data_IF_433551311012
#
_entry.id   IF_433551311012
#
_cell.length_a   1.000
_cell.length_b   1.000
_cell.length_c   1.000
_cell.angle_alpha   90.00
_cell.angle_beta   90.00
_cell.angle_gamma   90.00
#
_symmetry.space_group_name_H-M   'P 1'
#
loop_
_entity.id
_entity.type
_entity.pdbx_description
1 polymer ?
#
# COMPACT_ATOMS: atom_id res chain seq x y z
N UNK A 1 -43.07 32.70 -48.30
CA UNK A 1 -43.20 32.38 -46.92
C UNK A 1 -42.24 31.08 -46.76
N UNK A 2 -41.53 30.72 -45.84
CA UNK A 2 -40.97 29.38 -45.67
C UNK A 2 -40.68 29.86 -43.65
N UNK A 3 -41.30 29.11 -43.14
CA UNK A 3 -40.85 29.13 -41.67
C UNK A 3 -39.72 28.70 -40.98
N UNK A 4 -39.28 29.44 -39.64
CA UNK A 4 -37.78 29.46 -39.29
C UNK A 4 -37.94 28.42 -38.15
N UNK A 5 -36.59 27.51 -38.78
CA UNK A 5 -36.11 26.51 -38.01
C UNK A 5 -36.07 26.77 -36.48
N UNK A 6 -36.11 25.79 -35.64
CA UNK A 6 -36.18 26.13 -34.28
C UNK A 6 -34.94 25.68 -34.04
N UNK A 7 -33.97 26.30 -33.57
CA UNK A 7 -32.92 25.51 -32.92
C UNK A 7 -32.95 24.67 -31.59
N UNK A 8 -32.73 24.00 -31.31
CA UNK A 8 -32.77 23.27 -30.19
C UNK A 8 -31.76 23.72 -29.05
N UNK A 9 -32.52 23.84 -27.60
CA UNK A 9 -31.59 24.42 -26.56
C UNK A 9 -30.02 24.02 -26.49
N UNK A 10 -29.35 25.20 -26.31
CA UNK A 10 -27.80 25.24 -26.30
C UNK A 10 -27.76 24.62 -24.66
N UNK A 11 -27.22 23.44 -24.12
CA UNK A 11 -26.83 22.85 -22.68
C UNK A 11 -25.62 23.60 -22.92
N UNK A 12 -25.50 24.10 -21.31
CA UNK A 12 -24.08 24.70 -21.31
C UNK A 12 -23.03 23.16 -20.97
N UNK A 13 -22.31 22.51 -21.79
CA UNK A 13 -21.53 21.52 -21.92
C UNK A 13 -20.18 22.78 -21.01
N UNK A 14 -20.53 22.38 -20.08
CA UNK A 14 -18.91 22.57 -18.83
C UNK A 14 -19.25 21.06 -17.84
N UNK A 15 -18.72 20.22 -18.62
CA UNK A 15 -18.00 19.32 -18.24
C UNK A 15 -16.52 19.36 -18.28
N UNK A 16 -15.53 19.14 -17.47
CA UNK A 16 -14.24 19.50 -17.06
C UNK A 16 -13.94 18.40 -18.21
N UNK A 17 -13.01 18.47 -19.23
CA UNK A 17 -12.62 17.57 -19.85
C UNK A 17 -12.04 16.46 -19.38
N UNK A 18 -12.43 15.65 -18.64
CA UNK A 18 -11.48 14.49 -17.90
C UNK A 18 -10.41 14.07 -18.99
N UNK A 19 -9.27 14.26 -18.62
CA UNK A 19 -8.22 14.40 -19.55
C UNK A 19 -8.06 12.82 -19.17
N UNK A 20 -7.76 11.47 -19.80
CA UNK A 20 -7.72 10.44 -20.17
C UNK A 20 -6.43 9.57 -19.40
N UNK A 21 -5.69 10.74 -19.71
CA UNK A 21 -4.07 10.83 -19.38
C UNK A 21 -3.37 10.90 -18.44
N UNK A 22 -4.10 11.47 -17.37
CA UNK A 22 -3.90 11.65 -15.63
C UNK A 22 -3.84 10.48 -14.99
N UNK A 23 -2.95 9.86 -15.07
CA UNK A 23 -2.65 8.73 -13.70
C UNK A 23 -2.36 9.64 -12.71
N UNK A 24 -3.50 10.05 -11.78
CA UNK A 24 -3.79 10.82 -10.83
C UNK A 24 -2.56 10.14 -9.58
N UNK A 25 -1.46 9.82 -9.63
CA UNK A 25 -0.55 9.33 -8.64
C UNK A 25 -0.13 9.90 -7.16
N UNK A 26 -1.04 9.05 -6.19
CA UNK A 26 -1.24 9.59 -5.19
C UNK A 26 -0.04 9.79 -4.19
N UNK A 27 1.06 9.17 -5.01
CA UNK A 27 2.34 9.48 -4.61
C UNK A 27 2.72 10.63 -4.66
N UNK A 28 2.65 11.50 -5.63
CA UNK A 28 3.08 12.77 -5.86
C UNK A 28 1.99 14.28 -5.40
N UNK A 29 1.34 13.99 -4.59
CA UNK A 29 0.68 15.08 -4.26
C UNK A 29 1.34 15.90 -3.67
N UNK A 30 1.36 16.87 -3.97
CA UNK A 30 2.19 18.55 -3.56
C UNK A 30 1.02 19.06 -2.41
N UNK A 31 1.27 19.09 -1.26
CA UNK A 31 0.73 19.94 -0.37
C UNK A 31 1.64 20.88 0.00
N UNK A 32 0.25 22.21 -0.08
CA UNK A 32 1.13 23.72 0.12
C UNK A 32 0.94 23.92 1.99
N UNK A 33 1.59 24.77 2.48
CA UNK A 33 1.28 25.17 3.77
C UNK A 33 -0.08 25.39 4.23
N UNK A 34 -0.93 25.89 3.41
CA UNK A 34 -2.02 26.64 3.64
C UNK A 34 -3.37 25.32 3.19
N UNK A 35 -3.25 24.69 2.37
CA UNK A 35 -3.32 23.14 1.99
C UNK A 35 -3.60 22.74 3.40
N UNK A 36 -1.92 22.31 4.05
CA UNK A 36 -2.09 21.61 5.19
C UNK A 36 -2.82 21.54 6.09
N UNK A 37 -2.46 23.41 6.36
CA UNK A 37 -3.53 24.11 7.87
C UNK A 37 -5.04 23.82 7.38
N UNK A 38 -5.53 24.01 6.35
CA UNK A 38 -6.91 23.06 5.93
C UNK A 38 -7.35 21.68 6.39
N UNK A 39 -6.47 20.74 5.87
CA UNK A 39 -6.82 19.36 6.39
C UNK A 39 -6.81 19.32 7.47
N UNK A 40 -5.53 20.03 8.25
CA UNK A 40 -5.88 20.16 9.97
C UNK A 40 -7.33 20.51 10.77
N UNK A 41 -7.36 21.82 9.84
CA UNK A 41 -8.84 22.28 10.56
C UNK A 41 -10.16 21.63 10.47
N UNK A 42 -10.03 20.61 9.11
CA UNK A 42 -11.31 19.87 8.49
C UNK A 42 -11.19 18.53 9.08
N UNK A 43 -10.69 17.97 10.02
CA UNK A 43 -10.12 16.82 11.02
C UNK A 43 -10.60 17.71 12.34
N UNK A 44 -10.44 19.03 12.71
CA UNK A 44 -11.17 19.14 14.18
C UNK A 44 -12.46 19.47 13.64
N UNK A 45 -12.99 19.87 12.78
CA UNK A 45 -14.05 20.53 12.27
C UNK A 45 -15.55 19.10 12.16
N UNK A 46 -14.55 17.94 11.58
CA UNK A 46 -15.48 16.90 10.97
C UNK A 46 -15.07 15.65 12.44
N UNK A 47 -15.57 15.37 13.72
CA UNK A 47 -14.42 14.38 14.67
C UNK A 47 -15.28 13.46 14.27
N UNK A 48 -14.13 12.39 14.36
CA UNK A 48 -14.21 10.83 14.48
C UNK A 48 -15.73 10.32 15.79
N UNK A 49 -16.13 11.03 16.42
CA UNK A 49 -17.48 10.63 16.86
C UNK A 49 -18.41 10.93 16.24
N UNK A 50 -18.67 11.84 15.43
CA UNK A 50 -19.63 12.33 14.27
C UNK A 50 -19.94 11.76 12.90
N UNK A 51 -18.85 11.35 12.59
CA UNK A 51 -18.36 11.14 11.23
C UNK A 51 -17.81 10.17 11.06
N UNK A 52 -18.05 9.23 10.11
CA UNK A 52 -16.80 7.96 9.54
C UNK A 52 -15.77 8.65 8.81
N UNK A 53 -15.07 7.61 8.57
CA UNK A 53 -13.42 8.04 7.73
C UNK A 53 -13.86 8.67 6.45
N UNK A 54 -14.87 8.33 5.77
CA UNK A 54 -15.07 8.32 4.38
C UNK A 54 -16.25 9.53 4.33
N UNK A 55 -16.90 9.64 5.20
CA UNK A 55 -17.71 11.02 5.37
C UNK A 55 -16.83 12.46 5.22
N UNK A 56 -15.28 11.90 6.37
CA UNK A 56 -14.78 13.00 7.10
C UNK A 56 -14.07 12.98 5.79
N UNK A 57 -13.26 12.64 5.07
CA UNK A 57 -12.09 12.80 3.87
C UNK A 57 -13.42 13.36 2.79
N UNK A 58 -14.37 13.51 2.38
CA UNK A 58 -15.17 13.77 1.46
C UNK A 58 -15.52 15.33 2.00
N UNK A 59 -15.53 15.44 3.25
CA UNK A 59 -15.92 17.27 3.38
C UNK A 59 -14.72 17.44 3.54
N UNK A 60 -12.99 17.15 3.77
CA UNK A 60 -12.06 17.73 3.85
C UNK A 60 -11.79 18.08 2.25
N UNK A 61 -12.00 16.92 1.29
CA UNK A 61 -11.51 17.19 -0.11
C UNK A 61 -12.28 18.72 -0.16
N UNK A 62 -13.61 18.28 -0.19
CA UNK A 62 -14.55 19.38 -0.59
C UNK A 62 -13.83 21.32 -0.35
N UNK A 63 -12.61 20.81 0.53
CA UNK A 63 -11.95 22.35 1.29
C UNK A 63 -10.92 22.57 0.23
N UNK A 64 -10.63 21.57 -0.21
CA UNK A 64 -9.24 21.88 -1.28
C UNK A 64 -9.45 21.28 -2.65
N UNK A 65 -9.47 22.39 -3.16
CA UNK A 65 -9.67 22.43 -4.69
C UNK A 65 -8.72 21.98 -5.62
N UNK A 66 -7.77 21.39 -5.10
CA UNK A 66 -6.42 20.85 -6.07
C UNK A 66 -6.42 19.32 -5.34
N UNK A 67 -7.11 18.89 -4.59
CA UNK A 67 -7.29 17.46 -3.82
C UNK A 67 -8.03 16.54 -3.83
N UNK A 68 -8.20 15.35 -4.13
CA UNK A 68 -9.49 14.33 -4.07
C UNK A 68 -9.77 13.44 -2.76
N UNK A 69 -10.50 13.32 -2.78
CA UNK A 69 -10.74 12.42 -1.54
C UNK A 69 -9.66 11.07 -1.65
N UNK A 70 -9.29 10.47 -2.20
CA UNK A 70 -7.76 9.83 -2.75
C UNK A 70 -6.85 10.41 -1.67
N UNK A 71 -6.53 12.04 -2.07
CA UNK A 71 -5.31 12.35 -1.65
C UNK A 71 -5.14 12.75 -0.47
N UNK A 72 -6.54 12.84 0.25
CA UNK A 72 -6.70 13.47 2.23
C UNK A 72 -7.02 11.70 2.38
N UNK A 73 -7.44 10.83 2.03
CA UNK A 73 -7.23 9.58 2.46
C UNK A 73 -5.63 8.99 2.46
N UNK A 74 -4.85 8.63 1.37
CA UNK A 74 -3.46 8.67 1.57
C UNK A 74 -2.52 9.30 2.63
N UNK A 75 -2.86 10.81 2.78
CA UNK A 75 -2.51 11.65 3.75
C UNK A 75 -3.24 11.13 5.10
N UNK A 76 -4.16 11.16 5.53
CA UNK A 76 -4.17 10.90 6.61
C UNK A 76 -3.57 9.59 7.34
N UNK A 77 -3.62 8.48 6.27
CA UNK A 77 -3.37 7.03 6.24
C UNK A 77 -1.28 7.22 6.71
N UNK A 78 -0.62 7.93 6.20
CA UNK A 78 0.60 8.70 6.16
C UNK A 78 1.08 9.26 7.58
N UNK A 79 -0.10 9.90 8.04
CA UNK A 79 0.11 10.49 9.55
C UNK A 79 -0.17 10.32 10.90
N UNK A 80 -0.95 9.22 10.06
CA UNK A 80 -1.68 7.98 11.31
C UNK A 80 0.09 6.96 11.82
N UNK A 81 0.46 6.51 10.96
CA UNK A 81 1.35 5.49 10.78
C UNK A 81 2.89 6.57 11.37
N UNK A 82 2.88 7.54 10.49
CA UNK A 82 4.25 8.48 11.56
C UNK A 82 4.14 8.76 12.80
N UNK A 83 2.75 8.44 13.63
CA UNK A 83 2.85 8.85 14.94
C UNK A 83 2.79 8.01 15.43
N UNK A 84 2.32 6.60 14.85
CA UNK A 84 2.45 5.25 15.19
C UNK A 84 4.25 4.34 15.33
N UNK A 85 4.83 5.05 14.42
CA UNK A 85 6.47 4.70 14.44
C UNK A 85 6.90 5.46 15.38
N UNK A 86 6.55 6.96 15.76
CA UNK A 86 6.85 7.72 17.01
C UNK A 86 6.12 7.07 18.48
N UNK A 87 5.26 7.01 18.76
CA UNK A 87 5.00 6.21 20.07
C UNK A 87 5.48 4.33 19.81
N UNK A 88 6.22 3.45 18.66
CA UNK A 88 6.34 2.34 19.14
C UNK A 88 7.57 2.90 19.92
N UNK A 89 8.94 4.16 19.00
CA UNK A 89 9.63 4.55 19.49
C UNK A 89 10.33 4.62 21.00
N UNK A 90 9.15 5.59 21.37
CA UNK A 90 9.34 5.87 23.05
C UNK A 90 8.94 4.01 23.11
N UNK A 91 7.98 3.59 23.31
CA UNK A 91 7.83 2.32 24.10
C UNK A 91 9.33 0.93 23.97
N UNK A 92 9.46 1.23 22.64
CA UNK A 92 10.34 0.12 22.26
C UNK A 92 12.17 0.33 23.09
N UNK A 93 12.59 1.60 23.90
CA UNK A 93 13.84 1.98 24.86
C UNK A 93 13.45 1.39 25.99
N UNK A 94 12.33 0.80 26.63
CA UNK A 94 11.92 0.38 27.81
C UNK A 94 11.51 -1.15 28.05
N UNK A 95 11.57 -1.76 26.88
CA UNK A 95 11.20 -3.13 26.69
C UNK A 95 12.46 -3.89 25.90
N UNK A 96 13.71 -3.55 26.09
CA UNK A 96 14.66 -4.75 25.78
C UNK A 96 13.78 -6.23 26.30
N UNK A 97 13.13 -7.04 25.78
CA UNK A 97 13.19 -8.60 26.18
C UNK A 97 14.67 -8.73 25.87
N UNK A 98 14.81 -10.17 27.11
CA UNK A 98 15.99 -10.67 27.56
C UNK A 98 15.34 -11.89 26.55
N UNK A 99 16.35 -12.35 25.45
CA UNK A 99 15.96 -13.54 24.42
C UNK A 99 16.75 -14.73 25.23
N UNK A 100 15.48 -15.40 25.82
CA UNK A 100 15.87 -16.57 26.19
C UNK A 100 15.89 -17.59 25.19
N UNK A 101 17.16 -18.17 25.05
CA UNK A 101 17.74 -19.27 23.98
C UNK A 101 16.37 -20.70 23.87
N UNK A 102 16.25 -20.36 22.96
CA UNK A 102 14.78 -21.50 22.14
C UNK A 102 15.25 -22.34 22.70
N UNK A 103 14.44 -23.46 23.76
CA UNK A 103 14.70 -25.09 24.42
C UNK A 103 13.85 -25.75 23.58
N UNK A 104 14.48 -26.75 22.82
CA UNK A 104 13.69 -27.88 21.49
C UNK A 104 13.13 -28.48 22.77
N UNK A 105 11.86 -28.55 22.87
CA UNK A 105 11.04 -29.71 23.26
C UNK A 105 10.21 -30.71 22.05
N UNK A 106 10.36 -31.62 21.80
CA UNK A 106 9.75 -32.73 21.14
C UNK A 106 8.18 -32.83 21.05
N UNK A 107 7.92 -32.93 19.77
CA UNK A 107 6.47 -34.49 19.66
C UNK A 107 5.10 -33.09 19.81
N UNK A 108 4.20 -32.40 18.90
CA UNK A 108 3.11 -33.59 18.30
C UNK A 108 2.98 -33.64 16.66
N UNK A 109 2.76 -34.17 16.22
CA UNK A 109 2.99 -34.66 14.81
C UNK A 109 1.39 -34.01 14.41
N UNK A 110 1.22 -33.23 13.59
CA UNK A 110 0.19 -32.57 12.75
C UNK A 110 1.22 -32.47 11.37
N UNK A 111 0.79 -33.26 10.46
CA UNK A 111 1.90 -32.74 9.08
C UNK A 111 0.91 -31.61 8.66
N UNK A 112 0.67 -30.41 8.54
CA UNK A 112 1.00 -29.49 8.20
C UNK A 112 1.82 -29.19 6.69
N UNK A 113 1.71 -30.11 5.65
CA UNK A 113 2.51 -29.55 4.36
C UNK A 113 3.03 -28.02 4.51
N UNK A 114 4.32 -27.72 5.25
CA UNK A 114 4.89 -26.84 5.23
C UNK A 114 5.68 -27.43 4.29
N UNK A 115 5.38 -26.60 3.17
CA UNK A 115 6.52 -26.70 2.41
C UNK A 115 7.37 -25.79 2.22
N UNK A 116 8.63 -26.21 3.16
CA UNK A 116 9.72 -25.47 3.68
C UNK A 116 10.96 -26.51 2.95
N UNK A 117 10.70 -26.66 1.52
CA UNK A 117 11.88 -26.83 0.56
C UNK A 117 11.73 -26.53 -0.86
N UNK A 118 10.90 -25.07 -0.69
CA UNK A 118 10.91 -24.81 -2.19
C UNK A 118 12.26 -24.03 -2.52
N UNK A 119 12.83 -24.46 -2.90
CA UNK A 119 14.23 -23.39 -3.23
C UNK A 119 14.29 -21.81 -3.73
N UNK A 120 13.15 -21.43 -4.26
CA UNK A 120 12.97 -20.08 -4.50
C UNK A 120 12.72 -19.20 -3.39
N UNK A 121 12.10 -19.81 -2.28
CA UNK A 121 11.81 -19.31 -1.31
C UNK A 121 12.96 -18.59 -0.09
N UNK A 122 14.08 -20.15 0.07
CA UNK A 122 15.26 -20.13 0.33
C UNK A 122 16.11 -19.17 -0.09
N UNK A 123 15.98 -18.80 -1.42
CA UNK A 123 16.94 -17.84 -2.11
C UNK A 123 16.21 -16.36 -2.20
N UNK A 124 15.03 -16.23 -1.85
CA UNK A 124 14.65 -15.16 -1.66
C UNK A 124 14.91 -14.74 -0.14
N UNK A 125 14.65 -15.09 0.89
CA UNK A 125 15.00 -15.12 2.33
C UNK A 125 16.94 -14.64 2.38
N UNK A 126 17.74 -15.34 1.63
CA UNK A 126 19.16 -14.99 1.24
C UNK A 126 19.21 -13.59 1.07
N UNK A 127 18.31 -13.01 0.42
CA UNK A 127 18.64 -12.03 -0.97
C UNK A 127 18.30 -10.92 0.13
N UNK A 128 16.96 -10.94 1.44
CA UNK A 128 16.59 -10.17 1.91
C UNK A 128 17.88 -10.17 3.35
N UNK A 129 18.12 -11.06 3.89
CA UNK A 129 19.38 -10.94 4.99
C UNK A 129 20.45 -10.16 4.19
N UNK A 130 20.80 -10.26 3.37
CA UNK A 130 22.06 -9.89 2.48
C UNK A 130 22.00 -8.31 2.81
N UNK A 131 20.38 -7.51 2.16
CA UNK A 131 19.99 -6.24 1.96
C UNK A 131 20.12 -5.60 3.37
N UNK A 132 20.23 -6.37 4.40
CA UNK A 132 20.04 -6.35 5.52
C UNK A 132 21.28 -5.74 6.32
N UNK A 133 22.04 -6.64 6.03
CA UNK A 133 23.86 -6.51 6.37
C UNK A 133 24.37 -5.41 5.77
N UNK A 134 23.58 -5.14 3.93
CA UNK A 134 24.13 -3.58 3.04
C UNK A 134 23.83 -2.61 3.71
N UNK A 135 22.22 -2.99 4.40
CA UNK A 135 22.03 -1.27 5.43
C UNK A 135 22.60 -0.98 6.59
N UNK A 136 23.25 -1.76 7.99
CA UNK A 136 23.50 -1.55 8.66
C UNK A 136 25.24 -1.30 7.88
N UNK A 137 25.60 -1.87 7.08
CA UNK A 137 27.38 -1.70 7.00
C UNK A 137 27.26 0.01 6.32
N UNK A 138 26.17 0.06 5.84
CA UNK A 138 26.27 1.91 4.98
C UNK A 138 26.06 2.61 6.05
N UNK A 139 24.95 2.62 6.85
CA UNK A 139 24.82 2.99 8.19
C UNK A 139 26.37 3.08 9.30
N UNK A 140 27.07 2.33 9.32
CA UNK A 140 28.42 1.96 10.40
C UNK A 140 29.47 3.15 9.18
N UNK A 141 29.47 3.23 7.68
CA UNK A 141 30.47 3.75 7.07
C UNK A 141 30.00 5.13 7.16
N UNK A 142 28.87 5.71 7.13
CA UNK A 142 28.07 6.56 7.38
C UNK A 142 28.59 7.75 8.82
N UNK A 143 27.80 6.80 9.38
CA UNK A 143 28.69 7.44 10.96
C UNK A 143 29.90 7.42 11.02
N UNK A 144 30.81 6.79 10.50
CA UNK A 144 32.80 6.39 10.49
C UNK A 144 32.78 7.64 9.21
N UNK A 145 32.14 8.41 8.63
CA UNK A 145 32.10 9.55 7.92
C UNK A 145 33.29 8.64 6.74
N UNK A 146 33.00 7.40 6.22
CA UNK A 146 33.65 6.84 5.29
C UNK A 146 32.77 6.49 4.09
N UNK A 147 32.19 7.58 3.03
CA UNK A 147 31.67 7.59 2.34
C UNK A 147 31.58 6.90 0.78
N UNK A 148 33.02 7.12 0.51
CA UNK A 148 33.24 5.60 -0.20
C UNK A 148 33.13 4.55 -0.34
N UNK A 149 33.35 3.81 0.91
CA UNK A 149 33.06 2.69 1.55
C UNK A 149 31.97 2.05 1.13
N UNK A 150 30.64 3.12 1.08
CA UNK A 150 29.41 2.87 0.67
C UNK A 150 29.06 2.45 -0.75
N UNK A 151 30.36 2.75 -2.03
CA UNK A 151 29.81 2.31 -3.09
C UNK A 151 29.49 1.18 -3.45
N UNK A 152 30.21 -0.18 -2.94
CA UNK A 152 29.81 -1.68 -3.35
C UNK A 152 29.04 -1.79 -2.63
N UNK A 153 28.82 -1.34 -1.12
CA UNK A 153 27.65 -2.08 -0.35
C UNK A 153 26.04 -1.28 -1.34
N UNK A 154 25.75 -0.09 -1.74
CA UNK A 154 25.21 0.40 -2.52
C UNK A 154 24.75 -0.16 -4.28
N UNK A 155 25.87 -0.83 -5.06
CA UNK A 155 25.49 -1.77 -5.40
C UNK A 155 25.22 -2.76 -5.70
N UNK A 156 25.93 -3.64 -4.96
CA UNK A 156 24.98 -4.79 -4.10
C UNK A 156 23.58 -5.18 -3.61
N UNK A 157 22.93 -3.58 -2.78
CA UNK A 157 22.08 -3.86 -2.13
C UNK A 157 20.98 -3.20 -3.66
N UNK A 158 21.31 -2.54 -4.78
CA UNK A 158 20.31 -1.99 -5.92
C UNK A 158 20.22 -3.46 -6.61
N UNK A 159 21.11 -4.56 -7.07
CA UNK A 159 21.39 -5.89 -7.77
C UNK A 159 20.52 -6.72 -6.76
N UNK A 160 20.67 -6.68 -5.49
CA UNK A 160 19.60 -7.77 -5.19
C UNK A 160 18.14 -7.08 -4.81
N UNK A 161 17.89 -5.84 -5.12
CA UNK A 161 16.45 -5.61 -4.78
C UNK A 161 16.10 -5.61 -6.21
N UNK A 162 17.15 -5.51 -7.13
CA UNK A 162 16.58 -5.92 -9.12
C UNK A 162 16.04 -7.48 -8.97
N UNK A 163 16.76 -8.49 -8.26
CA UNK A 163 16.84 -9.70 -8.39
C UNK A 163 14.96 -10.04 -7.37
N UNK A 164 15.20 -9.45 -6.48
CA UNK A 164 14.18 -9.88 -5.68
C UNK A 164 12.83 -9.36 -6.14
N UNK A 165 12.49 -8.25 -6.79
CA UNK A 165 11.91 -8.05 -7.60
C UNK A 165 11.04 -8.61 -8.87
N UNK A 166 12.31 -9.28 -9.82
CA UNK A 166 12.07 -10.40 -10.98
C UNK A 166 11.65 -11.86 -10.39
N UNK A 167 12.10 -11.90 -9.22
CA UNK A 167 11.46 -13.13 -8.52
C UNK A 167 9.92 -13.18 -8.27
N UNK A 168 9.83 -11.96 -7.52
CA UNK A 168 8.26 -11.66 -7.00
C UNK A 168 7.67 -11.29 -8.39
N UNK A 169 7.95 -10.56 -9.55
CA UNK A 169 7.33 -10.60 -11.00
C UNK A 169 6.96 -11.88 -11.24
N UNK A 170 7.80 -13.07 -11.29
CA UNK A 170 7.76 -13.96 -11.65
C UNK A 170 6.61 -15.08 -10.82
N UNK A 171 6.35 -14.95 -9.30
CA UNK A 171 5.52 -15.58 -8.73
C UNK A 171 3.92 -14.70 -8.92
N UNK A 172 3.78 -13.23 -9.55
CA UNK A 172 2.53 -12.90 -9.83
C UNK A 172 2.21 -13.74 -11.04
N UNK A 173 2.30 -13.93 -11.88
CA UNK A 173 2.52 -14.27 -13.15
C UNK A 173 1.83 -16.22 -12.93
N UNK A 174 2.03 -16.52 -11.94
CA UNK A 174 1.72 -18.01 -11.55
C UNK A 174 -0.06 -18.38 -10.90
N UNK A 175 -0.53 -17.00 -10.55
CA UNK A 175 -1.97 -16.63 -10.45
C UNK A 175 -2.91 -18.03 -11.30
N UNK A 176 -3.48 -19.10 -11.35
CA UNK A 176 -4.04 -19.60 -12.27
C UNK A 176 -5.57 -18.74 -12.62
N UNK A 177 -6.17 -18.89 -14.01
CA UNK A 177 -7.08 -17.67 -14.02
C UNK A 177 -8.67 -18.79 -13.58
N UNK A 178 -9.01 -17.53 -12.90
CA UNK A 178 -10.27 -17.73 -12.09
C UNK A 178 -11.30 -18.97 -12.87
N UNK A 179 -11.46 -20.09 -12.18
CA UNK A 179 -12.22 -20.89 -12.93
C UNK A 179 -13.33 -20.20 -13.89
N UNK A 180 -13.51 -20.35 -14.63
CA UNK A 180 -14.83 -19.56 -16.18
C UNK A 180 -16.19 -20.72 -15.44
N UNK A 181 -15.90 -21.66 -14.77
CA UNK A 181 -17.21 -22.50 -14.52
C UNK A 181 -17.60 -22.05 -13.91
N UNK A 182 -18.95 -21.80 -13.03
CA UNK A 182 -19.71 -21.60 -11.57
C UNK A 182 -19.91 -23.33 -11.34
N UNK A 183 -19.95 -23.41 -10.26
CA UNK A 183 -20.53 -24.69 -9.70
C UNK A 183 -21.68 -24.67 -9.33
N UNK A 184 -22.54 -25.23 -10.55
CA UNK A 184 -24.04 -25.31 -10.05
C UNK A 184 -24.53 -26.79 -10.10
N UNK A 185 -23.56 -27.19 -9.17
CA UNK A 185 -23.92 -28.94 -8.35
C UNK A 185 -24.52 -28.86 -7.32
N UNK A 186 -25.18 -27.47 -6.49
CA UNK A 186 -26.00 -27.03 -6.04
C UNK A 186 -27.22 -26.74 -6.82
N UNK A 187 -27.60 -26.22 -8.17
CA UNK A 187 -29.06 -25.72 -8.85
C UNK A 187 -29.25 -27.19 -9.23
N UNK A 188 -29.29 -28.10 -9.25
CA UNK A 188 -29.91 -29.51 -9.09
C UNK A 188 -30.26 -30.17 -8.20
N UNK A 189 -31.61 -30.06 -7.48
CA UNK A 189 -32.35 -30.02 -6.66
C UNK A 189 -33.49 -31.33 -7.99
N UNK A 190 -33.66 -32.84 -7.64
CA UNK A 190 -34.53 -33.27 -8.36
C UNK A 190 -35.98 -32.56 -7.53
N UNK A 191 -36.58 -31.88 -8.71
CA UNK A 191 -37.84 -31.77 -8.64
C UNK A 191 -38.63 -32.93 -8.40
N UNK A 192 -39.71 -33.44 -7.38
CA UNK A 192 -40.49 -34.19 -7.16
C UNK A 192 -41.13 -34.38 -7.75
N UNK A 193 -41.38 -35.64 -8.65
CA UNK A 193 -42.28 -36.27 -9.17
C UNK A 193 -43.20 -36.93 -8.49
N UNK A 194 -44.56 -36.94 -8.50
CA UNK A 194 -45.31 -37.76 -8.18
C UNK A 194 -45.31 -39.09 -7.90
#
# INVERSE_FOLDING_TARGET
MPSPMQQPPQTPEFLPSISTSVVYSTVHAVWSPHEMQIFHRGFAEFPADKYDNVTRYIKIAAMLPGKCVRDVAFKAKALSVSQEKMSMNRDHFSKRMKIEPYQETPTLAFPIPMGGDDPEDAQLNALLQDNMVMMNTMRSNLLSGKLDDNKEPMLKFRDNCHTVLNTLGDICNSIPPLPVQLDTSLISSPRNSQ
#
